data_IF_448715393821
#
_entry.id   IF_448715393821
#
_cell.length_a   1.000
_cell.length_b   1.000
_cell.length_c   1.000
_cell.angle_alpha   90.00
_cell.angle_beta   90.00
_cell.angle_gamma   90.00
#
_symmetry.space_group_name_H-M   'P 1'
#
loop_
_entity.id
_entity.type
_entity.pdbx_description
1 polymer ?
#
# COMPACT_ATOMS: atom_id res chain seq x y z
N UNK A 1 5.18 -0.50 5.21
CA UNK A 1 6.33 -0.09 4.53
C UNK A 1 6.50 0.70 5.49
N UNK A 2 8.22 0.35 5.47
CA UNK A 2 8.94 1.34 6.69
C UNK A 2 9.80 2.24 5.41
N UNK A 3 9.57 3.18 5.92
CA UNK A 3 10.29 4.57 5.12
C UNK A 3 11.39 4.93 5.86
N UNK A 4 12.72 3.85 5.68
CA UNK A 4 14.09 4.34 6.08
C UNK A 4 14.11 5.59 5.18
N UNK A 5 14.26 6.88 5.52
CA UNK A 5 14.78 7.95 5.40
C UNK A 5 16.17 7.72 5.54
N UNK A 6 16.69 7.82 4.56
CA UNK A 6 18.64 8.36 4.59
C UNK A 6 18.62 9.45 4.10
N UNK A 7 18.58 10.64 5.48
CA UNK A 7 19.48 11.45 4.73
C UNK A 7 20.86 11.43 5.35
N UNK A 8 21.50 10.78 4.74
CA UNK A 8 23.20 11.02 4.83
C UNK A 8 23.83 12.01 4.30
N UNK A 9 23.13 12.89 4.35
CA UNK A 9 23.93 14.43 3.94
C UNK A 9 22.96 16.04 3.77
N UNK A 10 23.51 16.58 4.39
CA UNK A 10 22.30 18.12 4.66
C UNK A 10 22.27 18.68 3.62
N UNK A 11 23.08 18.29 2.72
CA UNK A 11 23.19 19.01 1.45
C UNK A 11 22.14 19.08 0.65
N UNK A 12 22.01 17.76 0.12
CA UNK A 12 21.13 16.82 -1.14
C UNK A 12 19.95 16.26 -0.05
N UNK A 13 18.70 16.28 0.16
CA UNK A 13 18.15 15.69 0.53
C UNK A 13 16.96 14.57 -0.46
N UNK A 14 17.71 13.92 -0.62
CA UNK A 14 16.54 12.74 -1.39
C UNK A 14 16.12 11.77 -0.73
N UNK A 15 14.90 11.59 -0.68
CA UNK A 15 14.28 10.56 -0.19
C UNK A 15 13.87 9.42 -0.66
N UNK A 16 14.44 8.21 -0.41
CA UNK A 16 13.83 7.15 -1.01
C UNK A 16 12.69 6.68 -0.45
N UNK A 17 11.99 6.10 -1.79
CA UNK A 17 10.33 5.30 -1.26
C UNK A 17 10.87 3.95 -1.75
N UNK A 18 10.89 3.03 -1.03
CA UNK A 18 11.12 1.47 -1.10
C UNK A 18 9.98 1.08 -0.88
N UNK A 19 10.00 0.15 -2.08
CA UNK A 19 8.79 -0.56 -2.56
C UNK A 19 8.84 -1.97 -1.52
N UNK A 20 7.73 -1.76 -1.07
CA UNK A 20 7.08 -3.00 0.55
C UNK A 20 7.14 -4.25 -0.46
N UNK A 21 7.42 -5.24 0.16
CA UNK A 21 7.11 -6.69 0.16
C UNK A 21 5.88 -6.73 0.76
N UNK A 22 4.80 -7.53 -0.38
CA UNK A 22 3.65 -7.96 0.14
C UNK A 22 3.20 -9.19 0.81
N UNK A 23 3.08 -9.15 1.88
CA UNK A 23 2.71 -10.54 2.78
C UNK A 23 1.86 -11.51 2.35
N UNK A 24 2.88 -12.61 2.28
CA UNK A 24 1.64 -13.88 1.42
C UNK A 24 0.93 -15.02 2.21
N UNK A 25 1.01 -14.47 3.77
CA UNK A 25 0.28 -15.36 4.67
C UNK A 25 -1.11 -15.35 4.51
N UNK A 26 -1.61 -14.70 3.36
CA UNK A 26 -3.12 -14.68 3.46
C UNK A 26 -4.01 -15.59 2.28
N UNK A 27 -3.20 -16.75 2.11
CA UNK A 27 -3.63 -17.74 1.23
C UNK A 27 -4.06 -19.06 2.44
N UNK A 28 -5.33 -19.24 2.78
CA UNK A 28 -5.24 -20.41 3.84
C UNK A 28 -5.56 -21.66 3.74
N UNK A 29 -5.65 -21.54 2.47
CA UNK A 29 -5.08 -22.72 1.65
C UNK A 29 -3.81 -23.40 1.39
N UNK A 30 -2.38 -22.48 1.88
CA UNK A 30 -1.26 -23.07 2.21
C UNK A 30 -0.98 -23.33 3.22
N UNK A 31 -0.40 -24.78 3.61
CA UNK A 31 0.44 -25.46 4.61
C UNK A 31 1.40 -24.38 4.73
N UNK A 32 2.29 -23.58 4.07
CA UNK A 32 3.29 -22.82 4.23
C UNK A 32 3.26 -21.45 3.78
N UNK A 33 3.81 -20.52 4.27
CA UNK A 33 3.89 -19.72 4.16
C UNK A 33 4.44 -18.93 2.62
N UNK A 34 3.83 -18.04 1.72
CA UNK A 34 3.94 -18.38 0.31
C UNK A 34 5.56 -16.80 0.81
N UNK A 35 6.28 -17.14 -0.19
CA UNK A 35 7.25 -15.95 -0.38
C UNK A 35 6.35 -14.77 -0.67
N UNK A 36 6.71 -13.64 0.00
CA UNK A 36 6.54 -11.99 -0.60
C UNK A 36 6.53 -11.82 -1.73
N UNK A 37 5.75 -10.68 -2.31
CA UNK A 37 6.39 -10.17 -3.28
C UNK A 37 6.24 -8.68 -3.48
N UNK A 38 6.77 -8.28 -4.30
CA UNK A 38 6.92 -6.47 -4.22
C UNK A 38 6.02 -6.04 -5.25
N UNK A 39 5.85 -6.64 -6.36
CA UNK A 39 4.66 -6.61 -7.65
C UNK A 39 3.85 -7.52 -7.41
N UNK A 40 2.22 -6.96 -7.51
CA UNK A 40 1.30 -7.86 -7.81
C UNK A 40 1.48 -8.80 -8.56
N UNK A 41 1.64 -8.05 -9.61
CA UNK A 41 1.91 -9.25 -10.70
C UNK A 41 2.96 -10.69 -11.03
N UNK A 42 4.20 -10.20 -10.11
CA UNK A 42 5.17 -11.32 -10.07
C UNK A 42 5.15 -12.11 -8.61
N UNK A 43 3.54 -11.91 -7.68
CA UNK A 43 2.98 -12.37 -6.46
C UNK A 43 2.76 -14.24 -7.30
N UNK A 44 3.49 -14.89 -6.74
CA UNK A 44 3.35 -16.31 -6.30
C UNK A 44 1.30 -16.79 -6.02
N UNK A 45 0.84 -18.12 -7.11
CA UNK A 45 0.12 -18.25 -6.62
C UNK A 45 -1.37 -17.46 -6.08
N UNK A 46 -1.54 -16.52 -7.13
CA UNK A 46 -2.50 -15.47 -7.66
C UNK A 46 -3.74 -15.98 -8.86
N UNK A 47 -4.19 -16.41 -8.76
CA UNK A 47 -4.98 -17.33 -9.70
C UNK A 47 -6.41 -16.62 -9.80
N UNK A 48 -6.97 -16.06 -9.14
CA UNK A 48 -8.07 -15.46 -9.12
C UNK A 48 -8.61 -13.90 -8.62
N UNK A 49 -9.80 -13.89 -8.91
CA UNK A 49 -9.42 -12.62 -8.26
C UNK A 49 -9.75 -12.07 -6.65
N UNK A 50 -10.39 -13.40 -5.87
CA UNK A 50 -10.65 -13.51 -4.51
C UNK A 50 -9.35 -13.67 -3.38
N UNK A 51 -8.42 -14.42 -4.28
CA UNK A 51 -7.09 -14.42 -3.39
C UNK A 51 -6.61 -12.71 -4.01
N UNK A 52 -6.90 -12.10 -4.98
CA UNK A 52 -6.00 -11.25 -4.83
C UNK A 52 -6.75 -10.01 -4.16
N UNK A 53 -8.12 -10.55 -4.02
CA UNK A 53 -8.73 -9.16 -2.73
C UNK A 53 -8.22 -9.59 -1.25
N UNK A 54 -8.22 -10.85 -1.37
CA UNK A 54 -7.93 -11.30 0.68
C UNK A 54 -6.47 -10.57 0.30
N UNK A 55 -5.33 -11.13 -0.42
CA UNK A 55 -4.21 -10.39 -0.41
C UNK A 55 -3.77 -8.14 -0.12
N UNK A 56 -4.82 -8.00 -0.73
CA UNK A 56 -4.99 -6.19 -0.48
C UNK A 56 -5.25 -6.63 0.75
N UNK A 57 -6.48 -6.75 0.89
CA UNK A 57 -7.02 -6.39 2.58
C UNK A 57 -5.89 -7.17 3.88
N UNK A 58 -5.36 -7.68 3.81
CA UNK A 58 -4.57 -8.77 4.75
C UNK A 58 -3.15 -7.83 4.80
N UNK A 59 -2.60 -7.13 3.77
CA UNK A 59 -1.81 -6.11 3.85
C UNK A 59 -2.06 -4.93 4.00
N UNK A 60 -3.33 -4.52 4.13
CA UNK A 60 -4.09 -3.07 4.49
C UNK A 60 -3.88 -3.01 6.05
N UNK A 61 -4.58 -4.59 7.03
CA UNK A 61 -5.11 -5.03 7.91
C UNK A 61 -3.59 -5.06 8.84
N UNK A 62 -2.77 -5.66 8.42
CA UNK A 62 -1.06 -5.93 8.54
C UNK A 62 -0.37 -4.30 8.91
N UNK A 63 -1.16 -3.15 8.04
CA UNK A 63 -0.26 -1.83 8.29
C UNK A 63 -0.86 -1.22 9.42
N UNK A 64 -2.72 -0.96 8.99
CA UNK A 64 -3.39 -0.43 9.78
C UNK A 64 -3.13 -0.90 11.50
N UNK A 65 -2.97 -2.39 12.31
CA UNK A 65 -3.17 -2.65 13.17
C UNK A 65 -1.54 -3.19 13.57
N UNK A 66 -0.63 -2.24 12.90
CA UNK A 66 0.54 -2.68 13.65
C UNK A 66 1.76 -1.20 13.54
N UNK A 67 2.26 -0.67 13.12
CA UNK A 67 3.06 0.62 12.81
C UNK A 67 2.27 1.58 12.36
N UNK A 68 1.39 1.58 11.53
CA UNK A 68 0.46 2.47 10.38
C UNK A 68 1.69 3.34 9.42
N UNK A 69 2.12 2.73 9.18
CA UNK A 69 3.35 3.18 7.86
C UNK A 69 2.36 3.17 6.82
N UNK A 70 2.64 4.03 5.91
CA UNK A 70 1.98 3.54 4.66
C UNK A 70 2.18 2.59 3.85
N UNK A 71 0.85 2.48 3.14
CA UNK A 71 1.04 0.88 1.83
C UNK A 71 1.17 1.87 0.74
N UNK A 72 2.03 1.56 0.03
CA UNK A 72 2.37 1.16 -1.06
C UNK A 72 2.11 0.22 -2.14
N UNK A 73 1.32 0.54 -2.83
CA UNK A 73 0.88 -0.49 -3.67
C UNK A 73 1.37 -0.45 -5.43
N UNK A 74 2.09 -1.24 -5.78
CA UNK A 74 2.56 -0.96 -7.11
C UNK A 74 2.02 -2.65 -8.05
N UNK A 75 1.83 -1.67 -9.30
CA UNK A 75 1.04 -2.44 -10.51
C UNK A 75 0.90 -2.19 -11.27
N UNK A 76 1.55 -3.51 -12.35
CA UNK A 76 1.91 -3.19 -13.76
C UNK A 76 0.66 -2.79 -14.72
N UNK A 77 0.75 -1.92 -15.26
CA UNK A 77 -0.44 -1.38 -16.35
C UNK A 77 -1.22 -2.60 -17.00
N UNK A 78 -0.18 -2.99 -17.54
CA UNK A 78 -0.62 -4.28 -18.66
C UNK A 78 -0.96 -5.04 -18.36
N UNK A 79 -0.64 -5.64 -16.95
CA UNK A 79 -1.01 -6.63 -16.24
C UNK A 79 -2.62 -6.50 -16.01
N UNK A 80 -2.87 -5.34 -15.32
CA UNK A 80 -4.23 -5.41 -14.78
C UNK A 80 -5.22 -4.45 -16.08
N UNK A 81 -4.56 -4.22 -17.01
CA UNK A 81 -5.99 -4.19 -18.19
C UNK A 81 -5.96 -5.36 -18.95
N UNK A 82 -4.97 -6.93 -18.84
CA UNK A 82 -5.39 -8.21 -19.28
C UNK A 82 -6.01 -8.77 -17.93
N UNK A 83 -6.17 -8.61 -17.26
CA UNK A 83 -6.79 -9.23 -16.27
C UNK A 83 -7.94 -8.51 -14.97
N UNK A 84 -8.84 -8.73 -15.78
CA UNK A 84 -10.10 -7.57 -15.56
C UNK A 84 -10.76 -7.60 -14.16
N UNK A 85 -10.95 -8.97 -13.92
CA UNK A 85 -11.35 -8.96 -12.96
C UNK A 85 -10.78 -8.72 -11.29
N UNK A 86 -9.01 -8.94 -12.03
CA UNK A 86 -8.22 -7.97 -11.10
C UNK A 86 -8.22 -7.04 -10.72
N UNK A 87 -8.82 -5.93 -11.91
CA UNK A 87 -8.90 -4.85 -12.29
C UNK A 87 -10.15 -4.05 -11.22
N UNK A 88 -11.10 -4.86 -11.54
CA UNK A 88 -12.66 -5.05 -11.10
C UNK A 88 -12.53 -5.20 -9.23
N UNK A 89 -11.41 -6.08 -8.76
CA UNK A 89 -11.19 -5.91 -7.29
C UNK A 89 -10.47 -5.36 -6.64
N UNK A 90 -9.75 -4.60 -7.39
CA UNK A 90 -8.93 -3.39 -6.87
C UNK A 90 -9.84 -2.18 -7.04
N UNK A 91 -10.60 -1.80 -7.59
CA UNK A 91 -11.50 -0.86 -7.99
C UNK A 91 -12.55 -0.23 -6.65
N UNK A 92 -12.69 -1.82 -6.41
CA UNK A 92 -13.70 -2.24 -5.23
C UNK A 92 -13.06 -2.07 -3.83
N UNK A 93 -11.26 -2.59 -3.89
CA UNK A 93 -10.44 -2.48 -2.66
C UNK A 93 -10.70 -0.96 -2.25
N UNK A 94 -9.97 0.08 -3.17
CA UNK A 94 -10.30 1.33 -3.20
C UNK A 94 -11.26 2.34 -2.76
N UNK A 95 -12.51 1.81 -3.11
CA UNK A 95 -13.96 2.29 -2.97
C UNK A 95 -13.56 1.91 -1.29
N UNK A 96 -13.66 0.78 -0.94
CA UNK A 96 -14.47 0.21 0.43
C UNK A 96 -12.88 0.88 1.19
N UNK A 97 -12.05 1.46 0.73
CA UNK A 97 -10.83 2.18 1.68
C UNK A 97 -11.44 3.73 1.29
N UNK A 98 -12.33 4.43 0.88
CA UNK A 98 -12.59 5.56 0.88
C UNK A 98 -13.56 6.00 1.67
N UNK A 99 -14.42 5.04 2.07
CA UNK A 99 -15.13 5.22 2.60
C UNK A 99 -15.10 5.24 4.61
N UNK A 100 -13.42 5.46 4.32
CA UNK A 100 -13.57 5.08 5.74
C UNK A 100 -12.45 6.13 6.11
N UNK A 101 -12.82 6.99 7.44
CA UNK A 101 -12.42 7.95 8.12
C UNK A 101 -10.85 7.82 8.47
N UNK A 102 -10.37 6.76 8.62
CA UNK A 102 -9.18 6.74 8.74
C UNK A 102 -7.84 6.35 8.14
N UNK A 103 -8.56 6.46 6.63
CA UNK A 103 -7.71 5.97 5.29
C UNK A 103 -7.20 7.22 4.86
N UNK A 104 -6.01 7.96 4.55
CA UNK A 104 -5.74 8.39 3.41
C UNK A 104 -5.11 8.49 2.23
N UNK A 105 -5.65 8.31 0.75
CA UNK A 105 -4.91 8.27 -0.96
C UNK A 105 -4.26 9.78 -0.79
N UNK A 106 -2.67 9.30 -0.75
CA UNK A 106 -1.55 10.45 -0.84
C UNK A 106 -0.51 9.96 -1.68
N UNK A 107 -0.02 11.14 -2.63
CA UNK A 107 0.93 10.77 -3.03
C UNK A 107 2.57 11.07 -2.75
N UNK A 108 3.31 10.06 -3.36
CA UNK A 108 4.64 10.14 -2.58
C UNK A 108 5.36 11.43 -1.97
N UNK A 109 4.86 12.42 -2.43
CA UNK A 109 5.44 14.09 -2.45
C UNK A 109 5.28 14.30 -1.01
N UNK A 110 3.31 13.65 -0.81
CA UNK A 110 2.97 13.99 0.29
C UNK A 110 3.22 13.27 1.65
N UNK A 111 3.66 12.25 1.19
CA UNK A 111 4.05 11.52 2.24
C UNK A 111 5.37 11.88 2.63
N UNK A 112 5.97 12.30 1.96
CA UNK A 112 7.96 12.84 2.64
C UNK A 112 7.56 14.51 3.00
N UNK A 113 6.78 14.65 2.63
CA UNK A 113 6.11 16.14 3.35
C UNK A 113 5.65 15.78 4.82
N UNK A 114 4.52 14.72 5.35
CA UNK A 114 3.67 14.63 6.27
C UNK A 114 4.78 13.82 6.95
N UNK A 115 6.16 13.33 6.95
CA UNK A 115 7.09 12.79 7.88
C UNK A 115 8.26 13.87 8.02
N UNK A 116 8.07 14.90 7.37
CA UNK A 116 9.46 16.04 7.71
C UNK A 116 8.87 16.87 8.11
N UNK A 117 8.08 16.88 8.71
CA UNK A 117 7.06 17.90 9.61
C UNK A 117 7.07 17.99 11.10
N UNK A 118 7.59 18.16 12.13
CA UNK A 118 7.76 17.80 13.48
C UNK A 118 6.00 17.95 13.49
N UNK A 119 5.94 16.95 14.37
CA UNK A 119 4.14 16.46 15.22
C UNK A 119 4.02 17.87 15.73
N UNK A 120 3.41 19.07 15.07
CA UNK A 120 2.33 20.00 15.70
C UNK A 120 1.37 18.94 15.78
N UNK A 121 0.21 19.09 16.93
CA UNK A 121 -0.79 18.40 17.08
C UNK A 121 -1.54 19.38 16.77
N UNK A 122 -2.14 19.43 14.93
CA UNK A 122 -3.46 19.63 14.59
C UNK A 122 -3.48 19.22 13.15
N UNK A 123 -4.71 18.14 13.57
CA UNK A 123 -5.35 17.33 12.58
C UNK A 123 -5.43 18.14 11.44
N UNK A 124 -5.21 17.70 10.01
CA UNK A 124 -5.08 18.58 8.80
C UNK A 124 -6.91 18.61 8.71
N UNK A 125 -7.44 19.29 8.54
CA UNK A 125 -8.87 19.07 7.72
C UNK A 125 -8.57 19.00 6.55
N UNK A 126 -9.62 18.15 6.25
CA UNK A 126 -9.40 17.23 4.57
C UNK A 126 -9.99 17.85 3.66
N UNK A 127 -9.19 18.48 2.34
CA UNK A 127 -9.22 19.09 1.30
C UNK A 127 -9.66 18.29 0.12
N UNK A 128 -10.80 17.87 0.22
CA UNK A 128 -11.85 17.21 -0.68
C UNK A 128 -13.18 17.27 -0.63
N UNK A 129 -13.73 18.42 -0.57
CA UNK A 129 -15.25 19.07 -0.81
C UNK A 129 -15.35 19.68 -1.83
N UNK A 130 -15.03 19.06 -3.10
CA UNK A 130 -15.46 19.95 -4.55
C UNK A 130 -15.36 19.33 -5.58
#
# INVERSE_FOLDING_TARGET
>A
MIFKFYSSDRSHPVWEMVINELDRRDDPLSDEPLPGCQLVSSCSNIFDPDQFARMLRHNFERHLNSNRAPLGLHFNAVWLKNNKGFKKELIKFIADMLDRNDVYFVTMLQVGNLTSTPKTSKSPKSPLAR
#
